data_IF_253488123721
#
_entry.id   IF_253488123721
#
_cell.length_a   1.000
_cell.length_b   1.000
_cell.length_c   1.000
_cell.angle_alpha   90.00
_cell.angle_beta   90.00
_cell.angle_gamma   90.00
#
_symmetry.space_group_name_H-M   'P 1'
#
loop_
_entity.id
_entity.type
_entity.pdbx_description
1 polymer ?
#
# COMPACT_ATOMS: atom_id res chain seq x y z
N UNK A 1 -9.87 10.66 -18.31
CA UNK A 1 -9.51 9.80 -17.23
C UNK A 1 -8.82 8.59 -17.65
N UNK A 2 -7.63 8.31 -17.25
CA UNK A 2 -6.77 7.16 -17.58
C UNK A 2 -7.43 5.95 -16.85
N UNK A 3 -7.80 4.94 -17.20
CA UNK A 3 -8.31 3.43 -16.32
C UNK A 3 -7.40 3.13 -15.92
N UNK A 4 -6.72 3.09 -14.49
CA UNK A 4 -6.41 2.16 -14.41
C UNK A 4 -6.17 0.49 -13.66
N UNK A 5 -7.34 0.28 -14.66
CA UNK A 5 -7.98 -0.76 -14.14
C UNK A 5 -7.66 -2.32 -15.12
N UNK A 6 -6.49 -2.04 -15.95
CA UNK A 6 -5.77 -3.42 -16.95
C UNK A 6 -5.02 -4.42 -15.20
N UNK A 7 -5.78 -5.15 -15.08
CA UNK A 7 -5.53 -6.49 -14.62
C UNK A 7 -3.56 -7.17 -15.02
N UNK A 8 -3.39 -6.71 -16.29
CA UNK A 8 -1.86 -6.76 -16.96
C UNK A 8 -0.81 -5.64 -16.20
N UNK A 9 -0.34 -6.10 -15.65
CA UNK A 9 1.04 -5.65 -14.64
C UNK A 9 2.12 -4.80 -15.49
N UNK A 10 2.06 -5.34 -16.83
CA UNK A 10 3.03 -4.73 -17.67
C UNK A 10 2.42 -3.25 -18.43
N UNK A 11 1.43 -3.40 -19.00
CA UNK A 11 0.97 -2.18 -19.27
C UNK A 11 0.42 -1.08 -18.38
N UNK A 12 0.01 -1.18 -16.85
CA UNK A 12 -0.13 -0.65 -16.46
C UNK A 12 1.45 -0.03 -15.26
N UNK A 13 2.72 -0.53 -15.42
CA UNK A 13 3.64 0.12 -15.47
C UNK A 13 4.13 0.87 -16.40
N UNK A 14 3.34 -0.11 -17.93
CA UNK A 14 4.00 1.29 -18.99
C UNK A 14 3.24 2.52 -18.52
N UNK A 15 1.67 2.38 -18.36
CA UNK A 15 1.35 3.88 -18.38
C UNK A 15 1.44 4.67 -17.26
N UNK A 16 1.76 4.09 -15.99
CA UNK A 16 2.37 4.82 -15.13
C UNK A 16 3.70 5.67 -15.20
N UNK A 17 4.39 4.69 -15.74
CA UNK A 17 6.23 5.45 -16.24
C UNK A 17 5.83 6.76 -17.34
N UNK A 18 5.20 6.13 -18.44
CA UNK A 18 4.78 7.14 -19.57
C UNK A 18 4.15 8.49 -19.06
N UNK A 19 3.04 8.46 -18.22
CA UNK A 19 2.20 9.41 -17.41
C UNK A 19 2.99 10.19 -16.68
N UNK A 20 4.31 9.56 -15.65
CA UNK A 20 5.32 10.66 -15.58
C UNK A 20 6.51 10.87 -15.46
N UNK A 21 6.54 10.59 -16.71
CA UNK A 21 7.53 11.03 -17.59
C UNK A 21 6.99 12.44 -18.03
N UNK A 22 6.10 12.33 -18.79
CA UNK A 22 5.30 13.86 -19.26
C UNK A 22 4.97 14.72 -18.43
N UNK A 23 4.79 14.54 -16.82
CA UNK A 23 4.48 15.46 -15.94
C UNK A 23 5.71 15.71 -15.46
N UNK A 24 7.00 14.97 -15.66
CA UNK A 24 8.61 15.69 -15.59
C UNK A 24 9.38 16.83 -16.14
N UNK A 25 8.32 16.92 -17.51
CA UNK A 25 9.02 17.73 -18.10
C UNK A 25 7.72 19.48 -18.19
N UNK A 26 6.60 19.25 -17.22
CA UNK A 26 5.78 20.29 -16.55
C UNK A 26 6.63 20.87 -15.56
N UNK A 27 7.09 22.46 -16.24
CA UNK A 27 8.03 23.36 -14.98
C UNK A 27 7.25 22.96 -13.59
N UNK A 28 7.97 22.82 -12.63
CA UNK A 28 7.18 23.13 -11.40
C UNK A 28 6.89 24.78 -10.87
N UNK A 29 6.51 25.45 -11.14
CA UNK A 29 5.94 26.39 -11.41
C UNK A 29 4.38 26.67 -11.53
N UNK A 30 3.87 25.18 -12.47
CA UNK A 30 2.65 25.26 -12.86
C UNK A 30 1.81 24.30 -11.62
N UNK A 31 2.80 23.72 -10.92
CA UNK A 31 2.64 22.77 -9.61
C UNK A 31 2.21 24.00 -8.35
N UNK A 32 3.05 24.54 -8.36
CA UNK A 32 2.98 25.77 -7.29
C UNK A 32 2.01 26.68 -7.22
N UNK A 33 1.72 27.57 -8.25
CA UNK A 33 0.72 28.14 -8.83
C UNK A 33 -0.74 27.40 -8.35
N UNK A 34 -1.29 26.15 -8.62
CA UNK A 34 -2.03 25.56 -8.23
C UNK A 34 -2.24 24.79 -6.83
N UNK A 35 -1.09 24.88 -5.82
CA UNK A 35 -1.37 24.52 -4.52
C UNK A 35 -1.86 25.09 -3.65
N UNK A 36 -2.29 26.95 -3.92
CA UNK A 36 -3.04 27.45 -3.04
C UNK A 36 -4.42 27.04 -3.37
N UNK A 37 -5.45 26.82 -5.34
CA UNK A 37 -6.30 26.41 -5.02
C UNK A 37 -6.68 25.03 -4.49
N UNK A 38 -5.64 24.50 -4.59
CA UNK A 38 -5.64 22.75 -3.69
C UNK A 38 -6.08 23.35 -2.24
N UNK A 39 -4.89 23.67 -1.42
CA UNK A 39 -5.42 23.34 -0.62
C UNK A 39 -6.30 24.50 0.21
N UNK A 40 -6.90 25.67 -0.86
CA UNK A 40 -8.27 26.35 0.00
C UNK A 40 -9.40 25.02 -0.04
N UNK A 41 -9.46 24.44 -0.39
CA UNK A 41 -10.55 23.51 -0.64
C UNK A 41 -10.43 22.82 1.10
N UNK A 42 -11.74 22.91 1.75
CA UNK A 42 -11.66 22.40 3.32
C UNK A 42 -11.74 20.97 3.04
N UNK A 43 -10.70 20.22 4.02
CA UNK A 43 -11.17 19.09 4.44
C UNK A 43 -12.27 18.35 5.21
N UNK A 44 -13.03 17.87 4.40
CA UNK A 44 -14.55 17.41 4.92
C UNK A 44 -13.77 16.40 6.10
N UNK A 45 -14.78 16.25 7.35
CA UNK A 45 -14.70 15.55 8.47
C UNK A 45 -13.70 14.10 8.22
N UNK A 46 -14.04 13.66 7.73
CA UNK A 46 -13.47 11.82 7.04
C UNK A 46 -11.87 12.64 6.52
N UNK A 47 -11.78 12.90 5.63
CA UNK A 47 -10.43 13.41 5.14
C UNK A 47 -9.25 13.99 6.26
N UNK A 48 -10.13 14.72 7.15
CA UNK A 48 -9.26 15.55 8.48
C UNK A 48 -8.66 14.19 9.32
N UNK A 49 -9.75 13.81 9.99
CA UNK A 49 -9.56 11.84 10.48
C UNK A 49 -8.36 11.55 9.74
N UNK A 50 -8.28 11.28 8.30
CA UNK A 50 -7.68 10.47 7.62
C UNK A 50 -6.06 11.24 7.82
N UNK A 51 -6.43 12.52 7.71
CA UNK A 51 -5.16 13.37 7.69
C UNK A 51 -4.55 12.93 9.29
N UNK A 52 -5.18 13.52 10.28
CA UNK A 52 -4.55 13.23 11.62
C UNK A 52 -4.20 11.35 11.97
N UNK A 53 -4.61 10.84 10.94
CA UNK A 53 -4.37 9.36 11.47
C UNK A 53 -2.55 8.55 10.80
N UNK A 54 -3.00 9.48 9.65
CA UNK A 54 -1.28 9.15 8.63
C UNK A 54 -0.58 10.23 9.31
N UNK A 55 -0.53 11.23 10.47
CA UNK A 55 0.38 11.69 11.10
C UNK A 55 -0.16 12.50 12.32
N UNK A 56 0.71 11.49 13.59
CA UNK A 56 0.20 11.35 14.38
C UNK A 56 1.09 12.25 15.24
N UNK A 57 2.02 12.96 14.85
CA UNK A 57 3.12 14.21 15.54
C UNK A 57 2.62 15.46 15.55
N UNK A 58 2.58 16.22 16.31
CA UNK A 58 2.22 17.23 17.00
C UNK A 58 3.01 18.54 17.75
N UNK A 59 4.01 17.89 18.17
CA UNK A 59 5.33 18.55 18.42
C UNK A 59 6.06 19.64 17.44
N UNK A 60 6.57 20.49 17.96
CA UNK A 60 7.70 21.03 16.38
C UNK A 60 8.88 19.77 16.43
N UNK A 61 9.11 20.40 14.86
CA UNK A 61 9.86 19.19 13.91
C UNK A 61 11.35 19.75 13.80
N UNK A 62 12.11 18.92 14.56
CA UNK A 62 13.61 19.55 14.04
C UNK A 62 14.21 18.98 12.98
N UNK A 63 14.45 19.08 11.70
CA UNK A 63 14.91 18.32 10.41
C UNK A 63 16.48 17.57 11.25
N UNK A 64 16.56 16.43 10.43
CA UNK A 64 17.61 15.96 10.51
C UNK A 64 18.60 16.31 9.68
N UNK A 65 20.00 16.12 9.99
CA UNK A 65 21.11 16.06 9.04
C UNK A 65 21.22 15.82 8.09
N UNK A 66 20.51 14.86 7.51
CA UNK A 66 20.13 14.15 6.09
C UNK A 66 18.64 14.70 5.70
N UNK A 67 17.83 15.23 6.09
CA UNK A 67 16.75 16.35 5.34
C UNK A 67 17.19 17.07 4.07
N UNK A 68 16.49 16.66 2.96
CA UNK A 68 17.27 17.21 1.44
C UNK A 68 15.85 17.82 0.93
N UNK A 69 16.55 18.93 0.46
CA UNK A 69 15.58 19.74 -0.39
C UNK A 69 14.84 19.06 -1.89
N UNK A 70 14.06 19.58 -3.05
CA UNK A 70 13.71 18.79 -3.92
C UNK A 70 14.68 19.28 -4.88
N UNK A 71 15.90 19.59 -5.18
CA UNK A 71 16.70 19.44 -6.40
C UNK A 71 17.76 18.32 -5.68
N UNK A 72 18.25 17.72 -4.32
CA UNK A 72 19.16 17.24 -3.87
C UNK A 72 18.05 16.13 -4.07
N UNK A 73 17.06 15.71 -3.52
CA UNK A 73 16.35 14.88 -3.97
C UNK A 73 15.74 14.19 -5.14
N UNK A 74 16.52 15.04 -6.30
CA UNK A 74 16.39 14.79 -7.53
C UNK A 74 17.26 13.93 -8.16
N UNK A 75 18.78 14.73 -7.62
CA UNK A 75 19.81 14.79 -7.79
C UNK A 75 20.31 13.21 -7.42
N UNK A 76 19.75 13.19 -6.23
CA UNK A 76 20.26 11.76 -5.92
C UNK A 76 19.60 10.50 -5.86
N UNK A 77 18.54 10.81 -6.84
CA UNK A 77 17.60 9.80 -7.65
C UNK A 77 18.76 9.39 -9.06
N UNK A 78 19.06 10.78 -9.57
CA UNK A 78 19.53 10.63 -11.20
C UNK A 78 20.89 9.56 -10.61
N UNK A 79 21.41 9.54 -9.53
CA UNK A 79 23.01 8.99 -9.20
C UNK A 79 22.68 7.64 -8.95
N UNK A 80 21.73 7.19 -8.38
CA UNK A 80 21.15 5.52 -8.31
C UNK A 80 20.36 4.39 -9.30
N UNK A 81 20.73 5.22 -10.67
CA UNK A 81 20.05 4.69 -12.31
C UNK A 81 19.11 3.56 -12.07
N UNK A 82 18.37 4.00 -11.16
CA UNK A 82 16.81 2.80 -11.14
C UNK A 82 15.76 3.52 -10.71
N UNK A 83 14.72 3.26 -11.85
CA UNK A 83 13.39 3.62 -11.51
C UNK A 83 12.70 3.14 -10.31
N UNK A 84 12.73 4.35 -9.80
CA UNK A 84 11.69 3.98 -8.03
C UNK A 84 10.37 5.06 -8.21
N UNK A 85 9.35 4.04 -8.05
CA UNK A 85 8.40 4.66 -8.32
C UNK A 85 7.77 5.01 -7.16
N UNK A 86 8.84 4.88 -6.00
CA UNK A 86 8.22 5.68 -4.40
C UNK A 86 9.11 7.00 -4.63
N UNK A 87 10.17 7.57 -5.30
CA UNK A 87 10.55 8.77 -5.59
C UNK A 87 9.67 9.73 -6.28
N UNK A 88 9.11 8.88 -7.12
CA UNK A 88 8.28 9.22 -9.06
C UNK A 88 6.88 10.03 -7.71
N UNK A 89 6.51 9.11 -6.92
CA UNK A 89 5.32 9.65 -6.14
C UNK A 89 5.46 10.78 -5.00
N UNK A 90 6.65 10.52 -4.78
CA UNK A 90 7.05 11.60 -3.46
C UNK A 90 7.52 13.11 -4.41
N UNK A 91 7.93 13.07 -5.35
CA UNK A 91 8.47 14.32 -6.07
C UNK A 91 7.52 14.48 -6.45
N UNK A 92 6.09 14.02 -7.19
CA UNK A 92 5.18 14.85 -7.58
C UNK A 92 4.30 15.28 -6.66
N UNK A 93 4.37 15.04 -5.43
CA UNK A 93 4.10 15.76 -4.05
C UNK A 93 4.84 16.69 -3.84
N UNK A 94 6.10 16.55 -3.43
CA UNK A 94 6.40 18.33 -3.16
C UNK A 94 7.06 19.04 -3.94
N UNK A 95 7.05 19.04 -5.58
CA UNK A 95 7.35 19.93 -6.79
C UNK A 95 5.82 20.89 -6.30
N UNK A 96 4.99 20.74 -5.47
CA UNK A 96 4.07 22.03 -5.22
C UNK A 96 4.26 22.83 -4.32
N UNK A 97 5.21 22.52 -3.77
CA UNK A 97 5.37 23.60 -2.84
C UNK A 97 7.37 23.90 -2.80
N UNK A 98 7.72 25.22 -2.12
CA UNK A 98 9.22 25.96 -2.28
C UNK A 98 10.25 24.74 -2.74
N UNK A 99 11.00 25.10 -3.85
CA UNK A 99 12.33 23.87 -3.76
C UNK A 99 12.88 23.81 -2.66
N UNK A 100 13.18 24.78 -2.22
CA UNK A 100 13.94 24.93 -0.80
C UNK A 100 13.44 24.58 0.19
N UNK A 101 12.55 24.10 0.41
CA UNK A 101 12.09 23.29 1.66
C UNK A 101 12.70 22.06 1.47
N UNK A 102 13.24 21.53 2.84
CA UNK A 102 13.46 20.00 3.44
C UNK A 102 12.72 19.05 3.95
N UNK A 103 13.02 17.91 3.51
CA UNK A 103 12.25 16.21 4.02
C UNK A 103 12.95 15.53 4.47
N UNK A 104 12.53 15.07 5.69
CA UNK A 104 12.99 14.03 5.78
C UNK A 104 12.02 12.58 5.39
N UNK A 105 13.06 11.89 4.46
CA UNK A 105 11.99 11.03 3.33
C UNK A 105 13.22 9.48 3.68
N UNK A 106 12.30 8.50 3.50
CA UNK A 106 12.74 7.21 3.57
C UNK A 106 12.54 6.57 1.99
N UNK A 107 13.72 6.04 1.21
CA UNK A 107 13.19 5.72 -0.35
C UNK A 107 12.71 3.98 -0.57
N UNK A 108 13.68 3.31 0.64
CA UNK A 108 12.97 1.71 0.73
C UNK A 108 12.68 1.30 1.91
N UNK A 109 11.54 1.56 2.40
CA UNK A 109 10.81 1.08 3.15
C UNK A 109 10.71 -0.51 3.61
N UNK A 110 10.61 -1.20 2.47
CA UNK A 110 10.24 -2.27 2.57
C UNK A 110 11.24 -3.20 3.40
N UNK A 111 12.79 -2.50 3.30
CA UNK A 111 13.33 -3.38 4.26
C UNK A 111 13.60 -2.76 5.50
N UNK A 112 13.57 -1.57 6.30
CA UNK A 112 13.93 -1.15 7.15
C UNK A 112 12.97 -0.09 8.40
N UNK A 113 11.21 -0.01 7.80
CA UNK A 113 10.67 1.23 8.93
C UNK A 113 10.83 1.22 9.79
N UNK A 114 10.80 0.06 10.43
CA UNK A 114 10.77 0.07 12.26
C UNK A 114 12.40 -0.49 12.19
N UNK A 115 13.52 -0.90 11.85
CA UNK A 115 14.71 -1.21 11.91
C UNK A 115 15.52 0.12 11.96
N UNK A 116 15.44 0.99 10.61
CA UNK A 116 16.37 2.19 10.18
C UNK A 116 15.87 3.55 11.16
N UNK A 117 14.34 3.70 11.29
CA UNK A 117 13.60 4.57 12.66
C UNK A 117 14.22 3.51 14.17
N UNK A 118 13.92 2.69 13.89
CA UNK A 118 15.20 2.32 15.48
C UNK A 118 16.34 2.02 15.77
N UNK A 119 17.08 1.69 14.70
CA UNK A 119 18.83 1.93 14.52
C UNK A 119 18.80 3.93 14.86
N UNK A 120 18.81 4.36 13.98
CA UNK A 120 18.72 5.96 14.07
C UNK A 120 18.45 6.74 15.26
N UNK A 121 17.71 6.33 15.76
CA UNK A 121 16.91 6.52 17.39
C UNK A 121 16.14 8.17 16.46
N UNK A 122 15.46 7.77 15.52
CA UNK A 122 14.95 9.46 15.01
C UNK A 122 14.06 9.49 15.53
N UNK A 123 14.72 11.13 15.99
CA UNK A 123 13.70 11.47 17.17
C UNK A 123 12.16 12.15 16.26
N UNK A 124 13.02 12.48 15.01
CA UNK A 124 12.37 12.99 13.90
C UNK A 124 11.43 12.43 13.02
N UNK A 125 10.35 13.10 12.73
CA UNK A 125 9.18 12.57 11.58
C UNK A 125 9.51 12.20 10.67
N UNK A 126 9.61 10.98 10.20
CA UNK A 126 9.93 10.40 8.42
C UNK A 126 8.75 10.29 7.87
N UNK A 127 8.93 10.82 6.71
CA UNK A 127 7.98 10.21 5.54
C UNK A 127 8.37 8.58 5.09
N UNK A 128 7.05 8.13 4.94
CA UNK A 128 7.33 6.41 5.27
C UNK A 128 6.35 6.25 4.54
N UNK A 129 6.49 4.75 3.46
CA UNK A 129 5.60 4.29 2.90
C UNK A 129 4.27 3.55 4.12
N UNK A 130 5.13 3.18 4.57
CA UNK A 130 4.15 2.08 5.87
C UNK A 130 5.27 2.47 6.94
N UNK A 131 4.13 1.85 8.02
CA UNK A 131 5.07 1.04 9.54
C UNK A 131 4.34 0.29 9.94
N UNK A 132 4.50 -0.17 11.31
CA UNK A 132 3.92 -0.97 12.25
C UNK A 132 2.52 -0.66 12.76
N UNK A 133 1.53 -0.90 12.86
CA UNK A 133 0.53 -0.87 13.55
C UNK A 133 0.86 0.15 14.66
N UNK A 134 0.75 -0.52 15.52
CA UNK A 134 1.75 -0.03 17.11
C UNK A 134 3.20 0.70 17.14
N UNK A 135 3.44 1.30 15.92
CA UNK A 135 4.79 1.69 15.68
C UNK A 135 5.40 3.15 16.38
N UNK A 136 6.22 3.52 15.41
CA UNK A 136 6.77 4.50 16.03
C UNK A 136 5.45 5.39 15.48
N UNK A 137 5.25 6.77 16.52
CA UNK A 137 4.63 8.04 16.08
C UNK A 137 5.29 9.26 15.31
N UNK A 138 6.48 8.84 14.95
CA UNK A 138 7.37 9.97 13.80
C UNK A 138 7.15 9.28 12.58
N UNK A 139 6.12 8.29 12.21
CA UNK A 139 6.51 7.68 10.77
C UNK A 139 5.05 7.98 9.99
N UNK A 140 5.32 9.14 9.76
CA UNK A 140 4.05 10.00 8.48
C UNK A 140 3.85 9.38 7.09
N UNK A 141 2.65 8.29 7.32
CA UNK A 141 1.96 8.11 5.77
C UNK A 141 2.37 9.13 4.99
N UNK A 142 2.55 8.29 3.54
CA UNK A 142 1.96 8.71 1.92
C UNK A 142 1.95 7.92 1.35
N UNK A 143 1.13 8.45 0.07
CA UNK A 143 0.56 6.88 -0.92
C UNK A 143 1.61 7.19 -1.83
N UNK A 144 2.19 6.33 -1.48
CA UNK A 144 3.92 5.94 -2.92
C UNK A 144 3.87 4.75 -2.79
N UNK A 145 4.50 4.59 -4.26
CA UNK A 145 4.63 3.34 -5.01
C UNK A 145 2.84 2.65 -5.27
N UNK A 146 2.33 3.92 -6.10
CA UNK A 146 1.23 3.65 -6.78
C UNK A 146 0.95 2.66 -7.98
N UNK A 147 2.45 2.64 -8.25
CA UNK A 147 2.40 1.31 -9.91
C UNK A 147 2.06 -0.05 -9.14
N UNK A 148 2.63 -0.62 -8.02
CA UNK A 148 2.33 -1.99 -7.14
C UNK A 148 1.16 -1.64 -6.26
N UNK A 149 0.94 -0.83 -5.51
CA UNK A 149 -0.18 -0.44 -4.68
C UNK A 149 -1.07 0.35 -5.35
N UNK A 150 -2.64 0.07 -4.40
CA UNK A 150 -3.85 1.00 -5.00
C UNK A 150 -4.09 1.03 -6.17
N UNK A 151 -4.15 -0.13 -6.52
CA UNK A 151 -4.38 -0.91 -7.72
C UNK A 151 -6.13 -1.39 -7.40
N UNK A 152 -6.93 -1.12 -7.54
CA UNK A 152 -8.15 -1.41 -7.53
C UNK A 152 -8.95 -1.95 -8.94
N UNK A 153 -9.77 -3.09 -8.66
CA UNK A 153 -9.99 -3.75 -9.55
C UNK A 153 -11.42 -3.90 -10.15
N UNK A 154 -12.02 -3.66 -11.47
CA UNK A 154 -13.47 -3.56 -11.18
C UNK A 154 -14.11 -5.43 -11.89
N UNK A 155 -13.63 -6.56 -11.03
CA UNK A 155 -13.77 -7.78 -10.81
C UNK A 155 -15.31 -8.07 -11.48
N UNK A 156 -15.77 -8.58 -12.57
CA UNK A 156 -16.78 -9.13 -13.51
C UNK A 156 -17.29 -10.14 -13.03
N UNK A 157 -16.31 -11.16 -12.51
CA UNK A 157 -16.76 -12.51 -12.20
C UNK A 157 -17.68 -12.46 -10.43
N UNK A 158 -19.19 -13.01 -10.60
CA UNK A 158 -19.66 -12.85 -9.37
C UNK A 158 -19.25 -13.82 -8.56
N UNK A 159 -18.97 -13.68 -7.29
CA UNK A 159 -18.45 -14.45 -5.86
C UNK A 159 -19.22 -15.81 -6.48
N UNK A 160 -20.52 -15.99 -6.22
CA UNK A 160 -21.06 -17.66 -6.91
C UNK A 160 -20.80 -18.34 -7.51
N UNK A 161 -20.06 -17.65 -8.74
CA UNK A 161 -19.49 -18.09 -9.90
C UNK A 161 -18.27 -18.51 -9.46
N UNK A 162 -17.57 -18.03 -8.53
CA UNK A 162 -16.27 -18.63 -8.40
C UNK A 162 -15.87 -19.94 -8.01
N UNK A 163 -14.83 -20.79 -8.15
CA UNK A 163 -14.04 -21.66 -7.27
C UNK A 163 -14.15 -21.71 -6.20
N UNK A 164 -14.46 -22.61 -5.41
CA UNK A 164 -14.28 -22.91 -3.61
C UNK A 164 -12.41 -23.21 -3.63
N UNK A 165 -11.81 -22.82 -3.61
CA UNK A 165 -10.51 -22.28 -3.75
C UNK A 165 -9.54 -21.41 -2.95
N UNK A 166 -8.76 -21.14 -2.43
CA UNK A 166 -7.76 -20.45 -1.95
C UNK A 166 -7.07 -20.43 -2.20
N UNK A 167 -6.13 -19.00 -2.81
CA UNK A 167 -5.60 -19.38 -4.04
C UNK A 167 -4.04 -17.90 -3.55
N UNK A 168 -2.96 -18.52 -3.83
CA UNK A 168 -1.89 -17.63 -3.18
C UNK A 168 -0.92 -17.68 -4.40
N UNK A 169 -0.06 -16.72 -4.74
CA UNK A 169 1.29 -16.63 -5.56
C UNK A 169 2.66 -15.73 -5.06
N UNK A 170 3.31 -15.86 -4.81
CA UNK A 170 4.38 -15.02 -4.50
C UNK A 170 5.65 -15.33 -4.39
N UNK A 171 6.52 -14.59 -3.50
CA UNK A 171 8.00 -15.12 -2.97
C UNK A 171 8.16 -15.42 -1.68
N UNK A 172 8.42 -16.25 -1.25
CA UNK A 172 8.35 -16.57 0.05
C UNK A 172 9.87 -16.80 0.59
N UNK A 173 10.97 -16.37 -0.11
CA UNK A 173 12.08 -16.86 0.03
C UNK A 173 12.78 -15.56 0.95
N UNK A 174 13.46 -15.83 1.72
CA UNK A 174 13.77 -14.94 2.89
C UNK A 174 12.69 -14.21 3.87
N UNK A 175 11.74 -15.03 3.86
CA UNK A 175 10.02 -14.89 4.32
C UNK A 175 10.13 -15.97 5.35
N UNK A 176 10.08 -16.39 6.80
CA UNK A 176 9.87 -17.73 7.74
C UNK A 176 8.16 -17.63 7.64
N UNK A 177 7.83 -16.66 7.60
CA UNK A 177 5.62 -16.85 7.68
C UNK A 177 5.43 -17.49 6.55
N UNK A 178 5.65 -17.08 5.36
CA UNK A 178 5.40 -17.52 4.20
C UNK A 178 6.14 -18.91 3.65
N UNK A 179 7.51 -19.14 3.88
CA UNK A 179 7.77 -20.59 3.84
C UNK A 179 7.06 -21.37 4.65
N UNK A 180 6.76 -21.24 5.95
CA UNK A 180 6.13 -22.14 6.81
C UNK A 180 4.83 -22.41 6.54
N UNK A 181 4.02 -21.44 5.95
CA UNK A 181 2.45 -21.48 5.54
C UNK A 181 2.51 -22.21 4.17
N UNK A 182 3.33 -22.35 3.30
CA UNK A 182 3.81 -22.90 2.28
C UNK A 182 3.98 -24.70 2.34
N UNK A 183 4.96 -24.57 3.18
CA UNK A 183 5.11 -26.55 3.33
C UNK A 183 3.68 -26.65 4.21
N UNK A 184 2.90 -26.14 5.07
CA UNK A 184 2.11 -26.83 5.93
C UNK A 184 1.25 -27.02 4.82
N UNK A 185 0.86 -26.31 3.99
CA UNK A 185 -0.30 -26.21 3.13
C UNK A 185 -0.44 -26.66 2.03
N UNK A 186 0.23 -26.73 0.94
CA UNK A 186 0.50 -27.23 -0.81
C UNK A 186 0.08 -28.45 -1.08
N UNK A 187 -0.13 -28.97 -0.31
CA UNK A 187 -0.72 -30.34 -0.10
C UNK A 187 -2.37 -30.40 0.01
N UNK A 188 -3.20 -29.03 0.68
CA UNK A 188 -4.36 -29.34 0.79
C UNK A 188 -5.01 -29.00 -0.12
N UNK A 189 -6.25 -29.79 -0.58
CA UNK A 189 -6.68 -29.95 -1.89
C UNK A 189 -7.34 -28.64 -2.44
N UNK A 190 -8.25 -27.73 -1.24
CA UNK A 190 -8.91 -26.43 -1.48
C UNK A 190 -7.63 -25.52 -1.70
N UNK A 191 -6.61 -25.44 -1.41
CA UNK A 191 -5.54 -24.35 -1.06
C UNK A 191 -4.42 -24.81 -2.95
N UNK A 192 -5.01 -23.72 -3.76
CA UNK A 192 -3.90 -23.47 -5.00
C UNK A 192 -2.82 -22.53 -4.62
N UNK A 193 -2.05 -22.85 -3.68
CA UNK A 193 -0.83 -21.63 -2.91
C UNK A 193 0.64 -21.98 -3.72
N UNK A 194 1.95 -21.81 -3.98
CA UNK A 194 2.65 -21.65 -4.47
C UNK A 194 3.60 -20.55 -4.36
N UNK A 195 4.94 -21.25 -4.13
CA UNK A 195 6.06 -19.68 -4.72
C UNK A 195 6.30 -19.90 -6.04
N UNK A 196 6.73 -18.58 -6.45
CA UNK A 196 6.87 -18.49 -8.23
C UNK A 196 8.42 -17.90 -8.59
N UNK A 197 9.11 -17.95 -7.42
CA UNK A 197 10.53 -17.50 -7.30
C UNK A 197 11.14 -18.29 -6.96
N UNK A 198 12.67 -18.62 -7.79
CA UNK A 198 13.31 -19.49 -6.88
C UNK A 198 13.64 -20.34 -7.39
N UNK A 199 14.11 -21.60 -6.86
CA UNK A 199 14.15 -22.95 -6.67
C UNK A 199 12.84 -23.48 -7.52
N UNK A 200 12.83 -23.85 -8.43
CA UNK A 200 12.01 -24.95 -9.05
C UNK A 200 11.67 -26.12 -8.90
N UNK A 201 12.85 -26.79 -8.03
CA UNK A 201 12.73 -28.26 -7.44
C UNK A 201 11.98 -28.69 -5.82
N UNK A 202 11.65 -27.03 -5.40
CA UNK A 202 10.94 -27.38 -4.30
C UNK A 202 9.39 -28.00 -4.52
N UNK A 203 8.58 -28.49 -3.53
CA UNK A 203 7.52 -29.31 -3.75
C UNK A 203 6.09 -28.02 -4.24
N UNK A 204 6.25 -27.25 -3.25
CA UNK A 204 5.28 -26.19 -3.48
C UNK A 204 5.71 -24.88 -4.26
N UNK A 205 6.62 -25.45 -5.30
CA UNK A 205 6.82 -24.33 -6.65
C UNK A 205 5.73 -24.11 -7.69
N UNK A 206 5.33 -23.50 -8.18
CA UNK A 206 4.47 -22.76 -8.92
C UNK A 206 4.50 -22.00 -9.86
N UNK A 207 4.32 -22.01 -11.12
CA UNK A 207 4.07 -21.10 -12.07
C UNK A 207 3.38 -19.48 -11.79
N UNK A 208 3.62 -18.47 -11.93
CA UNK A 208 3.25 -17.47 -12.20
C UNK A 208 1.50 -17.34 -12.48
N UNK A 209 0.69 -16.62 -11.26
CA UNK A 209 -0.63 -16.75 -11.92
C UNK A 209 -0.91 -14.89 -12.11
N UNK A 210 -1.98 -14.64 -13.32
CA UNK A 210 -2.79 -13.35 -13.67
C UNK A 210 -3.05 -12.88 -12.40
N UNK A 211 -3.69 -11.86 -11.74
CA UNK A 211 -4.40 -10.98 -10.90
C UNK A 211 -6.07 -12.05 -11.65
N UNK A 212 -6.38 -11.77 -12.96
CA UNK A 212 -7.65 -12.30 -13.72
C UNK A 212 -7.61 -13.70 -13.42
N UNK A 213 -6.31 -14.75 -13.74
CA UNK A 213 -6.40 -16.09 -13.36
C UNK A 213 -6.41 -16.14 -11.40
N UNK A 214 -6.47 -15.65 -10.55
CA UNK A 214 -6.47 -15.49 -9.29
C UNK A 214 -7.62 -15.31 -8.97
N UNK A 215 -8.71 -14.04 -9.38
CA UNK A 215 -9.93 -13.56 -9.61
C UNK A 215 -10.93 -14.81 -9.67
N UNK A 216 -10.37 -15.83 -10.48
CA UNK A 216 -11.38 -17.17 -10.71
C UNK A 216 -11.58 -18.07 -9.27
N UNK A 217 -11.13 -17.98 -8.40
CA UNK A 217 -11.23 -18.25 -7.08
C UNK A 217 -11.81 -17.27 -5.92
N UNK A 218 -12.43 -18.16 -5.14
CA UNK A 218 -13.48 -17.14 -4.07
C UNK A 218 -12.62 -16.47 -2.99
N UNK A 219 -11.53 -17.11 -2.15
CA UNK A 219 -10.55 -16.86 -1.51
C UNK A 219 -9.24 -16.53 -1.86
N UNK A 220 -8.70 -15.26 -1.67
CA UNK A 220 -7.42 -14.97 -1.67
C UNK A 220 -6.34 -14.98 -0.73
N UNK A 221 -5.65 -15.46 -0.14
CA UNK A 221 -4.64 -14.74 0.57
C UNK A 221 -3.86 -13.91 0.80
N UNK A 222 -3.77 -13.22 1.42
CA UNK A 222 -3.05 -12.10 1.50
C UNK A 222 -1.80 -11.76 2.56
N UNK A 223 -0.95 -12.54 1.97
CA UNK A 223 0.29 -12.65 3.28
C UNK A 223 1.38 -11.46 3.20
N UNK A 224 1.56 -10.95 4.57
CA UNK A 224 2.08 -9.63 4.76
C UNK A 224 4.05 -10.44 4.40
N UNK A 225 4.88 -9.68 3.73
CA UNK A 225 6.25 -9.90 3.73
C UNK A 225 6.79 -9.33 4.72
N UNK A 226 7.76 -8.82 4.07
CA UNK A 226 8.60 -7.75 5.19
C UNK A 226 8.63 -6.30 5.82
N UNK A 227 6.79 -6.48 5.15
CA UNK A 227 5.76 -5.01 5.63
C UNK A 227 4.57 -5.68 4.91
N UNK A 228 3.70 -4.73 4.66
CA UNK A 228 1.76 -4.96 4.07
C UNK A 228 1.97 -5.58 2.80
N UNK A 229 0.97 -6.78 2.53
CA UNK A 229 0.85 -7.36 1.76
C UNK A 229 0.15 -6.92 0.15
N UNK A 230 0.62 -6.77 -0.73
CA UNK A 230 0.59 -6.15 -2.05
C UNK A 230 -0.55 -5.95 -2.45
N UNK A 231 -1.03 -7.59 -2.61
CA UNK A 231 -2.45 -8.24 -3.28
C UNK A 231 -3.43 -7.66 -2.76
N UNK A 232 -2.82 -7.21 -1.04
CA UNK A 232 -4.38 -6.45 -0.88
C UNK A 232 -5.39 -6.06 -1.36
N UNK A 233 -4.39 -4.50 -2.06
CA UNK A 233 -5.21 -3.66 -2.88
C UNK A 233 -6.48 -4.16 -3.53
N UNK A 234 -5.88 -5.15 -4.23
CA UNK A 234 -6.82 -5.33 -5.47
C UNK A 234 -7.83 -6.36 -5.22
N UNK A 235 -7.46 -7.40 -4.16
CA UNK A 235 -8.02 -8.55 -3.48
C UNK A 235 -9.37 -7.94 -3.06
N UNK A 236 -9.35 -6.66 -2.09
CA UNK A 236 -10.31 -5.98 -1.27
C UNK A 236 -11.29 -5.18 -2.20
N UNK A 237 -10.98 -4.88 -3.64
CA UNK A 237 -11.51 -4.53 -4.29
C UNK A 237 -12.30 -5.12 -5.46
N UNK A 238 -12.01 -6.49 -5.47
CA UNK A 238 -12.70 -7.76 -6.08
C UNK A 238 -13.70 -8.50 -5.63
N UNK A 239 -13.93 -9.64 -6.23
CA UNK A 239 -15.54 -10.13 -5.77
C UNK A 239 -14.57 -11.38 -5.08
N UNK A 240 -13.56 -11.57 -4.81
CA UNK A 240 -13.08 -12.58 -3.98
C UNK A 240 -12.79 -12.06 -2.65
N UNK A 241 -12.81 -13.42 -1.14
CA UNK A 241 -12.74 -12.70 -0.40
C UNK A 241 -10.98 -12.82 0.27
N UNK A 242 -10.70 -11.69 0.78
CA UNK A 242 -9.30 -11.64 1.26
C UNK A 242 -8.87 -12.79 2.45
N UNK A 243 -7.83 -13.95 2.27
CA UNK A 243 -7.85 -14.65 4.00
C UNK A 243 -6.44 -14.15 4.38
N UNK A 244 -6.31 -13.80 5.52
CA UNK A 244 -4.61 -12.98 6.25
C UNK A 244 -5.35 -13.46 7.80
N UNK A 245 -3.79 -13.30 8.64
CA UNK A 245 -4.10 -12.65 9.99
C UNK A 245 -4.03 -11.32 10.43
N UNK A 246 -4.40 -11.00 11.56
CA UNK A 246 -4.33 -9.66 11.55
C UNK A 246 -3.05 -8.94 11.19
N UNK A 247 -3.48 -8.23 10.37
CA UNK A 247 -2.25 -7.00 9.78
C UNK A 247 -1.13 -6.69 10.96
N UNK A 248 0.10 -6.58 10.73
CA UNK A 248 1.03 -6.08 11.90
C UNK A 248 1.62 -4.55 11.33
N UNK A 249 1.30 -4.36 9.94
CA UNK A 249 1.82 -3.40 8.97
C UNK A 249 0.94 -2.11 8.79
N UNK A 250 0.79 -1.10 8.50
CA UNK A 250 -0.45 -0.30 7.93
C UNK A 250 0.69 0.47 6.94
N UNK A 251 -0.07 0.76 5.48
CA UNK A 251 0.24 1.84 4.89
C UNK A 251 -0.83 2.95 4.78
N UNK A 252 -0.45 3.96 3.46
CA UNK A 252 -2.16 4.40 3.36
C UNK A 252 -3.28 4.39 3.23
N UNK A 253 -3.65 2.75 2.91
CA UNK A 253 -4.86 1.88 3.22
C UNK A 253 -5.30 1.88 4.41
N UNK A 254 -4.89 2.28 5.62
CA UNK A 254 -5.01 2.37 7.10
C UNK A 254 -5.76 0.42 7.03
N UNK A 255 -4.56 -0.50 6.76
CA UNK A 255 -4.34 -1.69 7.34
C UNK A 255 -5.07 -2.06 8.85
N UNK A 256 -4.80 -1.18 9.60
CA UNK A 256 -4.79 -0.98 11.25
C UNK A 256 -6.44 -0.80 11.53
N UNK A 257 -7.11 -0.27 10.45
CA UNK A 257 -8.40 0.01 10.16
C UNK A 257 -9.48 -1.25 10.23
N UNK A 258 -8.76 -2.21 9.48
CA UNK A 258 -9.46 -3.25 9.13
C UNK A 258 -9.79 -4.24 10.35
N UNK A 259 -11.08 -4.87 10.57
CA UNK A 259 -11.57 -5.48 11.30
C UNK A 259 -11.70 -7.26 10.39
N UNK A 260 -11.52 -8.13 11.45
CA UNK A 260 -11.05 -9.61 10.96
C UNK A 260 -12.65 -10.11 11.42
N UNK A 261 -12.74 -11.05 10.26
CA UNK A 261 -14.50 -11.75 9.76
C UNK A 261 -15.73 -10.25 9.54
N UNK A 262 -15.51 -9.04 9.24
CA UNK A 262 -16.19 -8.14 8.83
C UNK A 262 -15.60 -7.46 7.66
N UNK A 263 -14.21 -7.45 7.79
CA UNK A 263 -13.55 -6.44 5.85
C UNK A 263 -12.87 -8.08 5.03
N UNK A 264 -12.03 -9.18 6.37
CA UNK A 264 -11.84 -10.03 5.94
C UNK A 264 -11.89 -11.34 6.37
N UNK A 265 -11.26 -12.49 5.96
CA UNK A 265 -11.26 -13.56 6.93
C UNK A 265 -10.46 -13.78 7.65
N UNK A 266 -10.45 -13.47 8.81
CA UNK A 266 -9.34 -13.65 9.61
C UNK A 266 -8.68 -15.09 10.00
N UNK A 267 -7.51 -15.50 10.24
CA UNK A 267 -7.00 -17.05 10.11
C UNK A 267 -5.85 -16.40 11.29
N UNK A 268 -5.30 -17.31 12.49
CA UNK A 268 -3.92 -17.51 13.41
C UNK A 268 -3.33 -16.84 12.28
N UNK A 269 -1.91 -16.52 13.38
CA UNK A 269 -0.78 -15.94 12.86
C UNK A 269 0.23 -17.40 12.81
N UNK A 270 -0.30 -18.31 12.75
CA UNK A 270 -0.01 -19.40 12.58
C UNK A 270 -0.47 -20.61 11.51
N UNK A 271 -1.66 -19.69 10.45
CA UNK A 271 -2.79 -20.11 9.71
C UNK A 271 -3.52 -21.83 10.15
N UNK A 272 -3.03 -22.02 11.87
CA UNK A 272 -3.52 -23.41 12.21
C UNK A 272 -5.07 -23.68 12.12
N UNK A 273 -6.37 -23.08 11.42
CA UNK A 273 -7.43 -22.19 11.77
C UNK A 273 -7.72 -22.12 10.01
N UNK A 274 -6.61 -22.12 9.28
CA UNK A 274 -6.84 -21.37 8.13
C UNK A 274 -8.22 -22.50 6.80
N UNK A 275 -7.73 -24.02 7.20
CA UNK A 275 -8.64 -24.90 6.57
C UNK A 275 -10.14 -24.80 7.11
N UNK A 276 -10.08 -25.07 8.15
CA UNK A 276 -11.43 -25.19 8.82
C UNK A 276 -12.41 -23.34 8.76
N UNK A 277 -11.44 -22.09 8.85
CA UNK A 277 -12.24 -20.84 8.10
C UNK A 277 -12.77 -20.86 6.84
N UNK A 278 -12.30 -21.36 6.10
CA UNK A 278 -12.40 -21.25 4.67
C UNK A 278 -13.74 -22.74 4.03
N UNK A 279 -13.60 -23.61 4.99
CA UNK A 279 -14.51 -24.77 5.01
C UNK A 279 -15.92 -23.76 5.50
N UNK A 280 -15.59 -23.40 6.44
CA UNK A 280 -16.81 -22.48 7.06
C UNK A 280 -17.60 -21.75 6.25
N UNK A 281 -16.46 -20.75 5.95
CA UNK A 281 -16.81 -19.80 4.76
C UNK A 281 -17.39 -20.29 3.78
N UNK A 282 -17.57 -21.41 2.91
CA UNK A 282 -17.72 -22.06 1.48
C UNK A 282 -19.03 -22.64 2.17
N UNK A 283 -19.61 -22.82 3.58
CA UNK A 283 -21.19 -23.37 3.49
C UNK A 283 -22.10 -22.19 4.22
N UNK A 284 -21.07 -21.00 4.32
CA UNK A 284 -21.75 -19.51 4.85
C UNK A 284 -21.80 -18.36 3.51
N UNK A 285 -22.23 -18.47 2.06
CA UNK A 285 -22.31 -17.74 1.25
C UNK A 285 -22.71 -16.34 1.88
N UNK A 286 -23.72 -16.84 2.49
CA UNK A 286 -24.40 -15.13 3.10
C UNK A 286 -23.29 -14.04 3.93
N UNK A 287 -22.63 -15.14 5.00
CA UNK A 287 -21.74 -14.27 5.45
C UNK A 287 -20.29 -13.74 4.84
N UNK A 288 -19.90 -14.39 3.48
CA UNK A 288 -19.03 -13.93 2.68
C UNK A 288 -19.29 -12.79 2.11
N UNK A 289 -20.69 -12.47 1.30
CA UNK A 289 -21.33 -11.59 0.98
C UNK A 289 -21.20 -9.74 1.73
N UNK A 290 -21.56 -10.45 3.22
CA UNK A 290 -21.04 -9.39 3.99
C UNK A 290 -19.82 -8.68 3.76
N UNK A 291 -19.07 -9.83 4.07
CA UNK A 291 -17.54 -9.26 4.31
C UNK A 291 -17.21 -8.64 2.74
N UNK A 292 -18.15 -9.27 1.54
CA UNK A 292 -17.43 -8.34 0.33
C UNK A 292 -17.95 -6.54 0.54
N UNK A 293 -19.33 -7.17 1.01
CA UNK A 293 -19.60 -5.39 1.01
C UNK A 293 -18.99 -4.58 1.71
N UNK A 294 -18.42 -5.01 2.93
CA UNK A 294 -17.82 -4.01 3.69
C UNK A 294 -16.88 -4.09 3.04
N UNK A 295 -15.74 -5.20 3.01
CA UNK A 295 -14.00 -4.45 1.70
C UNK A 295 -14.48 -3.65 0.80
N UNK A 296 -15.60 -3.75 0.01
CA UNK A 296 -16.43 -2.49 -1.07
C UNK A 296 -15.86 -1.23 -0.58
N UNK A 297 -17.07 -1.17 0.69
CA UNK A 297 -17.38 0.09 1.35
C UNK A 297 -16.05 1.03 2.26
N UNK A 298 -14.88 0.11 2.51
CA UNK A 298 -13.59 0.44 3.30
C UNK A 298 -12.76 0.78 2.28
N UNK A 299 -13.01 0.06 0.52
CA UNK A 299 -12.17 0.42 -0.13
C UNK A 299 -12.58 1.89 -1.04
N UNK A 300 -13.45 2.10 -1.22
CA UNK A 300 -14.27 3.45 -1.94
C UNK A 300 -13.99 4.66 -1.05
N UNK A 301 -13.51 4.92 -0.25
CA UNK A 301 -12.47 6.14 0.34
C UNK A 301 -11.37 6.38 -0.32
N UNK A 302 -10.24 5.36 -0.96
CA UNK A 302 -9.43 5.51 -1.76
C UNK A 302 -9.17 5.75 -2.36
N UNK A 303 -10.28 5.96 -3.64
CA UNK A 303 -10.78 5.92 -4.56
C UNK A 303 -10.78 7.49 -5.64
N UNK A 304 -11.26 8.48 -4.90
CA UNK A 304 -10.91 9.86 -5.27
C UNK A 304 -9.48 10.68 -5.25
N UNK A 305 -9.10 10.45 -6.86
CA UNK A 305 -7.39 10.47 -6.48
C UNK A 305 -7.62 12.23 -6.17
N UNK A 306 -8.60 13.76 -6.39
CA UNK A 306 -8.41 14.78 -5.89
C UNK A 306 -8.44 14.60 -4.34
N UNK A 307 -9.29 14.20 -3.66
CA UNK A 307 -9.52 13.93 -2.23
C UNK A 307 -8.12 13.30 -1.85
N UNK A 308 -7.44 12.18 -2.65
CA UNK A 308 -6.39 11.67 -1.73
C UNK A 308 -5.22 12.73 -2.07
N UNK A 309 -5.27 12.92 -3.23
CA UNK A 309 -4.24 13.90 -3.36
C UNK A 309 -3.64 15.33 -2.15
N UNK A 310 -5.31 16.34 -1.95
CA UNK A 310 -5.81 16.96 -0.86
C UNK A 310 -5.33 16.43 0.12
N UNK A 311 -5.76 15.94 0.83
CA UNK A 311 -4.89 14.87 2.21
C UNK A 311 -3.43 14.84 1.95
N UNK A 312 -2.88 14.14 1.18
CA UNK A 312 -1.49 14.27 0.30
C UNK A 312 -0.78 15.62 1.13
N UNK A 313 -1.22 16.52 0.02
CA UNK A 313 -0.52 18.11 0.29
C UNK A 313 -0.52 18.61 1.81
N UNK A 314 -2.04 18.47 2.56
CA UNK A 314 -2.28 19.38 3.79
C UNK A 314 -1.31 18.33 4.92
N UNK A 315 -1.29 17.05 4.83
CA UNK A 315 0.07 16.57 5.39
C UNK A 315 1.36 17.01 5.44
N UNK A 316 2.01 17.22 4.11
CA UNK A 316 3.01 18.35 3.80
C UNK A 316 3.06 20.04 4.55
N UNK A 317 1.92 20.38 4.27
CA UNK A 317 1.42 21.60 4.47
C UNK A 317 1.89 21.56 5.95
N UNK A 318 1.25 20.63 6.84
CA UNK A 318 1.23 20.81 8.44
C UNK A 318 2.75 20.26 8.77
N UNK A 319 3.73 19.45 8.50
CA UNK A 319 4.99 18.80 8.17
C UNK A 319 5.77 20.59 8.47
N UNK A 320 5.86 21.03 6.87
CA UNK A 320 6.13 22.41 7.02
C UNK A 320 6.28 23.48 7.66
N UNK A 321 4.65 23.25 8.43
CA UNK A 321 4.53 24.69 9.30
C UNK A 321 5.41 24.03 10.80
N UNK A 322 5.11 22.77 10.95
CA UNK A 322 6.04 22.07 12.08
C UNK A 322 7.43 22.27 12.11
N UNK A 323 7.85 22.19 10.96
CA UNK A 323 9.52 22.52 10.77
C UNK A 323 10.11 24.40 10.90
N UNK A 324 8.80 24.81 10.65
CA UNK A 324 9.04 26.37 10.94
C UNK A 324 9.64 26.84 9.27
N UNK A 325 9.49 26.28 8.45
CA UNK A 325 9.17 26.20 6.75
C UNK A 325 8.28 26.90 6.23
N UNK A 326 7.24 26.89 6.59
CA UNK A 326 6.38 27.53 5.85
C UNK A 326 5.46 28.64 7.02
N UNK A 327 5.51 29.65 6.74
CA UNK A 327 4.84 30.73 7.21
C UNK A 327 4.03 31.45 6.01
N UNK A 328 2.51 31.56 6.52
CA UNK A 328 1.76 31.80 5.77
C UNK A 328 1.83 33.05 5.75
#
# INVERSE_FOLDING_TARGET
>A
MFNYQSSNSLSRRFFYFSKNLLLLIIPNYFFRKRLYAILNQTLDQESALRAEYYFKYHNEIDLSKDAKNLNEIFINQLKKNKQNSHFIDFYNLIRFFNPKYKFDYIYNASKYIDSAIAKKKSVFPIFVKSRAINGNKNSILLQVNKVKLFHFINDKIKFESKKNIAVWRGDARNNTIRSFFLEKYFNVEKFDIGQTNGDKSIPYYKNFLSIDNQLENKFIFCLEGKCISTNLFWAMSSNSICVMPKPKYESWFMEGKLIGDFHFIEVKNDFSNAEEKINYFIKHPEKCLQILNNAHKFVEQFKNERKEKLIQLSILKRYLQLSGQYNE
#
